data_IF_463999298292
#
_entry.id   IF_463999298292
#
_cell.length_a   1.000
_cell.length_b   1.000
_cell.length_c   1.000
_cell.angle_alpha   90.00
_cell.angle_beta   90.00
_cell.angle_gamma   90.00
#
_symmetry.space_group_name_H-M   'P 1'
#
loop_
_entity.id
_entity.type
_entity.pdbx_description
1 polymer ?
#
# COMPACT_ATOMS: atom_id res chain seq x y z
N UNK A 1 12.12 10.94 31.64
CA UNK A 1 11.76 9.76 30.64
C UNK A 1 12.69 10.09 29.54
N UNK A 2 13.48 9.33 29.08
CA UNK A 2 14.38 9.59 27.87
C UNK A 2 13.37 9.43 26.83
N UNK A 3 13.45 10.85 26.20
CA UNK A 3 12.62 11.21 24.70
C UNK A 3 12.93 10.42 23.61
N UNK A 4 13.29 8.78 23.78
CA UNK A 4 13.42 8.39 22.55
C UNK A 4 12.38 8.13 21.51
N UNK A 5 12.53 8.49 20.31
CA UNK A 5 11.96 7.88 18.86
C UNK A 5 11.76 6.32 18.71
N UNK A 6 11.07 5.56 18.38
CA UNK A 6 11.72 4.47 17.84
C UNK A 6 11.27 4.46 16.38
N UNK A 7 12.29 4.17 15.50
CA UNK A 7 11.72 3.87 14.15
C UNK A 7 11.25 2.37 14.10
N UNK A 8 9.93 2.07 13.83
CA UNK A 8 9.99 0.90 13.73
C UNK A 8 9.91 0.45 12.15
N UNK A 9 10.76 -0.58 11.92
CA UNK A 9 10.94 -1.15 10.24
C UNK A 9 10.82 -2.42 10.13
N UNK A 10 9.86 -2.93 11.17
CA UNK A 10 9.77 -4.93 10.62
C UNK A 10 9.02 -5.12 9.73
N UNK A 11 9.64 -5.44 8.63
CA UNK A 11 8.64 -6.07 7.18
C UNK A 11 7.50 -7.28 7.43
N UNK A 12 7.71 -7.88 8.92
CA UNK A 12 6.51 -8.63 9.18
C UNK A 12 5.40 -7.70 9.21
N UNK A 13 4.14 -7.81 8.94
CA UNK A 13 2.84 -7.38 9.55
C UNK A 13 2.99 -7.25 10.87
N UNK A 14 2.26 -8.92 11.09
CA UNK A 14 2.28 -8.90 12.82
C UNK A 14 3.34 -8.72 13.48
N UNK A 15 4.33 -9.30 13.24
CA UNK A 15 5.80 -8.17 14.06
C UNK A 15 5.71 -7.03 14.40
N UNK A 16 5.43 -6.17 13.20
CA UNK A 16 5.88 -4.62 13.09
C UNK A 16 4.30 -4.07 14.22
N UNK A 17 3.42 -4.81 14.27
CA UNK A 17 1.89 -4.53 14.56
C UNK A 17 2.22 -4.19 16.07
N UNK A 18 2.53 -5.96 16.72
CA UNK A 18 2.51 -6.24 18.19
C UNK A 18 3.85 -5.90 18.75
N UNK A 19 5.36 -5.34 18.51
CA UNK A 19 6.16 -4.97 18.57
C UNK A 19 5.61 -3.28 18.80
N UNK A 20 4.62 -2.30 17.92
CA UNK A 20 4.15 -1.20 17.81
C UNK A 20 3.91 -0.82 19.11
N UNK A 21 2.61 -1.98 19.68
CA UNK A 21 1.80 -1.92 20.55
C UNK A 21 2.48 -2.22 21.83
N UNK A 22 3.71 -2.64 22.35
CA UNK A 22 4.41 -2.79 23.47
C UNK A 22 4.89 -1.57 23.75
N UNK A 23 5.44 -1.28 22.51
CA UNK A 23 6.72 -0.20 22.59
C UNK A 23 5.81 1.31 22.92
N UNK A 24 4.44 1.15 22.24
CA UNK A 24 3.74 2.43 22.56
C UNK A 24 3.03 2.58 24.12
N UNK A 25 2.63 1.21 24.55
CA UNK A 25 2.41 0.85 25.98
C UNK A 25 3.56 0.99 26.74
N UNK A 26 4.82 1.09 26.51
CA UNK A 26 5.73 1.46 27.52
C UNK A 26 6.23 2.61 27.30
N UNK A 27 5.53 3.32 26.56
CA UNK A 27 5.62 4.74 26.51
C UNK A 27 6.52 5.52 25.69
N UNK A 28 7.06 4.91 24.77
CA UNK A 28 7.89 5.17 23.62
C UNK A 28 6.77 6.08 22.49
N UNK A 29 7.81 6.24 21.33
CA UNK A 29 6.77 7.43 20.64
C UNK A 29 7.39 6.78 19.55
N UNK A 30 6.63 6.11 18.47
CA UNK A 30 6.70 4.74 17.45
C UNK A 30 6.36 5.92 16.48
N UNK A 31 7.30 5.73 15.05
CA UNK A 31 6.86 5.95 14.18
C UNK A 31 7.55 4.63 12.65
N UNK A 32 6.26 4.30 12.22
CA UNK A 32 5.17 4.83 12.41
C UNK A 32 4.24 4.18 13.60
N UNK A 33 3.17 4.97 14.47
CA UNK A 33 2.89 4.38 15.22
C UNK A 33 1.54 2.97 14.76
N UNK A 34 0.92 2.32 15.71
CA UNK A 34 0.41 1.63 15.89
C UNK A 34 -0.93 1.62 15.02
N UNK A 35 -1.45 2.72 14.96
CA UNK A 35 -2.63 3.50 14.53
C UNK A 35 -2.84 2.92 12.75
N UNK A 36 -1.36 3.63 12.47
CA UNK A 36 -0.71 3.76 11.01
C UNK A 36 -0.26 1.89 10.29
N UNK A 37 0.40 1.64 11.30
CA UNK A 37 0.74 0.13 11.22
C UNK A 37 0.10 -0.72 11.24
N UNK A 38 -1.66 -0.68 11.61
CA UNK A 38 -2.70 -1.30 11.48
C UNK A 38 -3.54 -0.97 10.64
N UNK A 39 -3.65 0.29 10.33
CA UNK A 39 -4.44 0.71 9.04
C UNK A 39 -3.57 0.32 7.93
N UNK A 40 -2.76 0.97 7.50
CA UNK A 40 -1.20 0.31 5.89
C UNK A 40 -1.23 -1.20 6.21
N UNK A 41 -1.05 -2.17 7.12
CA UNK A 41 -0.86 -3.39 6.96
C UNK A 41 -1.87 -4.18 6.39
N UNK A 42 -2.95 -3.91 6.61
CA UNK A 42 -4.48 -4.30 5.96
C UNK A 42 -5.20 -3.65 5.01
N UNK A 43 -4.86 -4.12 3.65
CA UNK A 43 -5.71 -3.68 2.72
C UNK A 43 -7.37 -2.64 2.81
N UNK A 44 -7.90 -3.43 3.19
CA UNK A 44 -9.54 -3.83 3.60
C UNK A 44 -9.41 -2.23 4.45
N UNK A 45 -8.40 -1.81 5.45
CA UNK A 45 -8.79 -0.71 6.13
C UNK A 45 -7.72 -0.04 5.76
N UNK A 46 -7.01 0.03 5.10
CA UNK A 46 -6.48 1.05 4.21
C UNK A 46 -7.47 1.31 2.73
N UNK A 47 -8.02 1.18 2.35
CA UNK A 47 -9.06 1.40 1.57
C UNK A 47 -10.10 1.95 2.17
N UNK A 48 -10.55 1.87 3.47
CA UNK A 48 -12.08 2.24 4.26
C UNK A 48 -11.32 3.44 4.35
N UNK A 49 -9.67 3.87 4.81
CA UNK A 49 -9.63 4.81 5.72
C UNK A 49 -9.44 6.02 3.95
N UNK A 50 -8.50 5.58 2.86
CA UNK A 50 -8.84 6.23 1.72
C UNK A 50 -10.28 6.70 1.14
N UNK A 51 -11.04 6.27 1.67
CA UNK A 51 -12.66 6.39 0.99
C UNK A 51 -12.88 7.19 2.29
N UNK A 52 -12.81 6.82 3.41
CA UNK A 52 -13.10 8.25 4.48
C UNK A 52 -12.57 9.64 4.66
N UNK A 53 -11.23 9.62 3.70
CA UNK A 53 -10.49 10.66 2.94
C UNK A 53 -10.94 11.47 1.84
N UNK A 54 -11.85 10.74 1.39
CA UNK A 54 -12.42 10.93 0.00
C UNK A 54 -11.05 11.19 -0.86
N UNK A 55 -10.50 10.16 -0.72
CA UNK A 55 -9.21 10.29 -1.71
C UNK A 55 -9.57 8.96 -2.85
N UNK A 56 -9.47 9.35 -4.01
CA UNK A 56 -9.63 8.38 -5.53
C UNK A 56 -8.93 7.26 -5.18
N UNK A 57 -9.65 6.07 -5.06
CA UNK A 57 -9.00 4.69 -5.55
C UNK A 57 -9.92 3.61 -6.12
N UNK A 58 -9.80 2.72 -6.56
CA UNK A 58 -9.95 1.73 -7.53
C UNK A 58 -10.87 1.07 -6.59
N UNK A 59 -12.59 0.89 -7.45
CA UNK A 59 -13.28 0.27 -6.80
C UNK A 59 -13.67 -0.92 -6.40
N UNK A 60 -13.46 -1.91 -4.88
CA UNK A 60 -13.62 -1.98 -4.65
C UNK A 60 -14.65 -3.01 -3.55
N UNK A 61 -14.82 -4.24 -3.26
CA UNK A 61 -15.76 -5.01 -2.81
C UNK A 61 -15.31 -5.59 -2.26
N UNK A 62 -16.11 -6.19 -0.75
CA UNK A 62 -15.63 -7.08 0.05
C UNK A 62 -16.82 -7.98 0.15
N UNK A 63 -15.77 -9.57 0.24
CA UNK A 63 -16.73 -10.39 0.43
C UNK A 63 -16.16 -11.70 1.40
N UNK A 64 -17.44 -12.18 2.09
CA UNK A 64 -17.19 -13.24 3.27
C UNK A 64 -17.67 -14.70 2.70
N UNK A 65 -18.16 -15.18 1.87
CA UNK A 65 -18.26 -16.19 1.42
C UNK A 65 -18.27 -16.71 -0.58
N UNK A 66 -18.47 -17.68 -1.05
CA UNK A 66 -17.34 -18.18 -2.32
C UNK A 66 -19.00 -17.42 -3.46
N UNK A 67 -19.91 -17.43 -2.65
CA UNK A 67 -21.37 -16.93 -3.79
C UNK A 67 -21.52 -15.86 -3.65
N UNK A 68 -21.18 -14.97 -2.49
CA UNK A 68 -20.75 -13.46 -2.21
C UNK A 68 -19.91 -12.73 -2.99
N UNK A 69 -18.69 -13.46 -3.00
CA UNK A 69 -18.01 -13.41 -4.09
C UNK A 69 -17.94 -13.35 -5.26
N UNK A 70 -18.08 -14.19 -5.83
CA UNK A 70 -19.09 -14.69 -7.68
C UNK A 70 -19.36 -13.01 -8.05
N UNK A 71 -20.89 -12.70 -7.07
CA UNK A 71 -21.33 -11.61 -7.35
C UNK A 71 -20.85 -10.33 -7.50
N UNK A 72 -19.87 -10.15 -6.83
CA UNK A 72 -19.15 -9.05 -6.23
C UNK A 72 -18.27 -9.07 -7.61
N UNK A 73 -17.66 -9.93 -7.73
CA UNK A 73 -16.82 -9.79 -9.46
C UNK A 73 -17.46 -9.64 -10.38
N UNK A 74 -18.75 -10.19 -10.86
CA UNK A 74 -19.89 -10.14 -11.81
C UNK A 74 -20.01 -8.59 -11.86
N UNK A 75 -20.17 -7.96 -9.69
CA UNK A 75 -21.08 -6.51 -10.29
C UNK A 75 -19.28 -5.73 -10.90
N UNK A 76 -18.30 -5.77 -10.78
CA UNK A 76 -17.24 -5.14 -10.49
C UNK A 76 -16.82 -5.06 -12.11
N UNK A 77 -17.13 -6.07 -12.99
CA UNK A 77 -16.84 -6.56 -13.93
C UNK A 77 -15.15 -7.38 -14.51
N UNK A 78 -15.53 -8.08 -15.27
CA UNK A 78 -13.91 -8.88 -15.53
C UNK A 78 -12.91 -7.67 -16.91
N UNK A 79 -11.50 -7.59 -16.15
CA UNK A 79 -10.96 -8.31 -15.58
C UNK A 79 -10.87 -7.70 -14.07
N UNK A 80 -11.21 -8.74 -13.12
CA UNK A 80 -11.11 -8.25 -11.51
C UNK A 80 -10.03 -8.52 -10.96
N UNK A 81 -9.26 -7.96 -9.61
CA UNK A 81 -8.35 -8.41 -8.96
C UNK A 81 -8.58 -8.87 -7.62
N UNK A 82 -8.38 -9.97 -7.37
CA UNK A 82 -8.47 -10.81 -5.82
C UNK A 82 -7.04 -10.69 -5.23
N UNK A 83 -7.31 -9.90 -4.32
CA UNK A 83 -6.02 -9.73 -3.82
C UNK A 83 -5.93 -10.53 -1.99
N UNK A 84 -5.31 -10.71 -0.77
CA UNK A 84 -5.40 -11.13 0.34
C UNK A 84 -5.26 -9.78 0.75
N UNK A 85 -6.33 -9.57 1.42
CA UNK A 85 -6.01 -8.53 2.91
C UNK A 85 -4.58 -8.15 3.50
N UNK A 86 -4.07 -9.35 4.04
CA UNK A 86 -2.90 -9.22 4.71
C UNK A 86 -1.70 -9.89 3.32
N UNK A 87 -0.83 -8.76 3.08
CA UNK A 87 0.08 -9.32 2.33
C UNK A 87 0.61 -8.42 1.53
N UNK A 88 1.95 -8.88 1.14
CA UNK A 88 3.04 -7.85 0.22
C UNK A 88 3.51 -8.33 -1.15
N UNK A 89 4.53 -7.31 -1.67
CA UNK A 89 4.76 -7.56 -2.78
C UNK A 89 3.93 -8.60 -4.00
N UNK A 90 2.92 -8.37 -4.15
CA UNK A 90 1.42 -8.91 -4.99
C UNK A 90 1.73 -10.30 -5.15
N UNK A 91 2.13 -11.19 -3.78
CA UNK A 91 2.12 -12.62 -3.45
C UNK A 91 0.75 -12.63 -3.11
N UNK A 92 -0.09 -13.86 -3.69
CA UNK A 92 -1.27 -14.48 -4.31
C UNK A 92 -2.66 -13.41 -4.37
N UNK A 93 -1.73 -12.19 -5.06
CA UNK A 93 -2.65 -11.38 -5.84
C UNK A 93 -3.20 -12.14 -7.33
N UNK A 94 -4.38 -12.52 -8.10
CA UNK A 94 -4.88 -13.31 -8.52
C UNK A 94 -5.59 -12.12 -9.93
N UNK A 95 -4.97 -11.58 -11.06
CA UNK A 95 -6.35 -11.50 -12.15
C UNK A 95 -6.95 -12.28 -12.80
N UNK A 96 -8.01 -12.25 -12.14
CA UNK A 96 -9.35 -13.02 -12.53
C UNK A 96 -10.04 -12.36 -13.83
N UNK A 97 -10.33 -13.47 -14.73
CA UNK A 97 -10.53 -12.85 -16.09
C UNK A 97 -11.34 -13.61 -16.83
N UNK A 98 -12.32 -14.25 -15.80
CA UNK A 98 -13.53 -14.40 -16.41
C UNK A 98 -14.56 -15.66 -15.28
N UNK A 99 -15.08 -15.62 -15.26
CA UNK A 99 -16.17 -16.26 -14.18
C UNK A 99 -15.36 -17.63 -14.03
N UNK A 100 -15.21 -19.01 -14.82
CA UNK A 100 -14.46 -20.18 -14.72
C UNK A 100 -13.29 -20.24 -13.91
N UNK A 101 -12.42 -18.97 -13.89
CA UNK A 101 -11.37 -19.06 -13.37
C UNK A 101 -11.74 -18.43 -11.39
N UNK A 102 -12.43 -17.28 -12.00
CA UNK A 102 -12.78 -16.78 -10.46
C UNK A 102 -13.58 -18.05 -9.98
N UNK A 103 -14.23 -18.98 -10.37
CA UNK A 103 -14.74 -20.10 -9.89
C UNK A 103 -14.38 -20.81 -8.89
N UNK A 104 -12.72 -21.42 -9.33
CA UNK A 104 -11.77 -22.40 -9.62
C UNK A 104 -10.43 -21.55 -8.46
N UNK A 105 -10.94 -20.27 -8.08
CA UNK A 105 -9.95 -19.47 -7.66
C UNK A 105 -10.25 -19.06 -6.01
N UNK A 106 -11.47 -19.17 -6.50
CA UNK A 106 -12.60 -18.70 -5.31
C UNK A 106 -12.46 -20.41 -3.91
N UNK A 107 -12.51 -21.40 -4.87
CA UNK A 107 -12.93 -22.66 -4.67
C UNK A 107 -11.07 -23.16 -3.73
N UNK A 108 -10.39 -22.81 -4.23
CA UNK A 108 -9.13 -23.04 -3.80
C UNK A 108 -8.67 -22.33 -2.49
N UNK A 109 -9.27 -20.93 -2.32
CA UNK A 109 -9.15 -20.25 -0.95
C UNK A 109 -9.82 -20.36 0.02
N UNK A 110 -11.21 -20.94 -0.28
CA UNK A 110 -12.04 -21.90 0.78
C UNK A 110 -11.21 -23.05 1.65
N UNK A 111 -10.22 -23.19 1.01
CA UNK A 111 -9.19 -24.43 1.72
C UNK A 111 -7.94 -24.29 2.22
N UNK A 112 -7.63 -22.79 2.01
CA UNK A 112 -6.81 -21.99 3.06
C UNK A 112 -7.18 -20.97 4.10
N UNK A 113 -5.87 -20.64 5.14
CA UNK A 113 -6.35 -20.05 6.22
C UNK A 113 -7.20 -19.19 6.11
N UNK A 114 -8.15 -19.44 7.37
CA UNK A 114 -9.58 -18.29 7.10
C UNK A 114 -9.21 -16.53 6.42
N UNK A 115 -8.24 -15.94 7.02
CA UNK A 115 -7.67 -15.20 6.58
C UNK A 115 -7.78 -14.79 4.71
N UNK A 116 -7.92 -15.90 4.20
CA UNK A 116 -7.69 -15.66 3.04
C UNK A 116 -9.17 -15.87 2.25
N UNK A 117 -9.87 -16.43 3.03
CA UNK A 117 -11.52 -16.21 3.25
C UNK A 117 -12.31 -15.23 3.25
N UNK A 118 -11.36 -13.91 3.16
CA UNK A 118 -11.65 -12.51 3.45
C UNK A 118 -11.71 -12.13 1.95
N UNK A 119 -12.74 -11.88 0.91
CA UNK A 119 -12.63 -11.95 -0.74
C UNK A 119 -12.27 -9.94 -0.67
N UNK A 120 -11.12 -9.75 -0.45
CA UNK A 120 -11.04 -8.17 -1.46
C UNK A 120 -11.21 -8.52 -2.57
N UNK A 121 -11.75 -7.52 -3.27
CA UNK A 121 -12.18 -7.57 -4.86
C UNK A 121 -11.85 -6.21 -5.46
N UNK A 122 -11.16 -6.15 -6.64
CA UNK A 122 -10.71 -4.60 -6.54
C UNK A 122 -10.90 -5.00 -7.92
N UNK A 123 -11.41 -4.04 -9.13
CA UNK A 123 -11.16 -3.55 -10.25
C UNK A 123 -10.02 -3.72 -10.51
N UNK A 124 -9.34 -4.21 -12.03
CA UNK A 124 -8.44 -3.66 -12.52
C UNK A 124 -8.37 -2.40 -13.53
N UNK A 125 -7.68 -1.89 -13.30
CA UNK A 125 -7.27 -0.29 -13.11
C UNK A 125 -6.72 -0.69 -14.64
N UNK A 126 -7.40 -0.03 -15.86
CA UNK A 126 -6.40 0.24 -17.21
C UNK A 126 -5.59 1.35 -17.01
N UNK A 127 -4.46 1.07 -17.09
CA UNK A 127 -3.00 1.86 -16.80
C UNK A 127 -1.85 1.53 -17.97
N UNK A 128 -0.71 2.39 -18.00
CA UNK A 128 0.28 1.92 -18.76
C UNK A 128 1.24 0.79 -17.40
N UNK A 129 2.10 0.46 -18.31
CA UNK A 129 2.16 -0.56 -17.68
C UNK A 129 3.50 -0.55 -16.73
N UNK A 130 2.73 0.74 -15.77
CA UNK A 130 3.86 1.28 -14.35
C UNK A 130 2.48 1.38 -13.22
N UNK A 131 3.79 1.80 -12.33
CA UNK A 131 2.73 2.68 -11.47
C UNK A 131 3.32 3.61 -10.33
N UNK A 132 3.01 4.28 -9.58
CA UNK A 132 3.64 5.57 -9.18
C UNK A 132 4.01 4.83 -7.65
N UNK A 133 5.30 5.03 -7.06
CA UNK A 133 5.13 4.78 -5.53
C UNK A 133 6.30 6.08 -5.21
N UNK A 134 5.89 6.77 -4.05
CA UNK A 134 5.97 7.80 -3.99
C UNK A 134 6.64 7.64 -2.17
N UNK A 135 7.57 8.61 -1.52
CA UNK A 135 7.84 8.68 -0.16
C UNK A 135 7.66 10.08 0.24
N UNK A 136 6.80 9.93 1.59
CA UNK A 136 6.22 11.35 2.17
C UNK A 136 6.80 10.69 3.51
N UNK A 137 7.53 12.12 3.84
CA UNK A 137 8.27 12.08 5.51
C UNK A 137 7.98 13.49 6.55
N UNK A 138 7.24 13.18 7.12
CA UNK A 138 6.60 14.07 7.97
C UNK A 138 5.43 15.16 7.28
N UNK A 139 4.59 14.24 6.14
CA UNK A 139 4.23 15.33 5.44
C UNK A 139 4.21 15.52 4.29
N UNK A 140 5.43 16.02 4.00
CA UNK A 140 6.03 16.43 2.75
C UNK A 140 6.37 14.78 1.61
N UNK A 141 6.12 15.26 0.19
CA UNK A 141 6.75 14.80 -0.74
C UNK A 141 8.07 14.49 -1.06
N UNK A 142 8.87 13.92 -0.16
CA UNK A 142 10.23 13.96 -0.89
C UNK A 142 10.47 12.98 -2.18
N UNK A 143 10.55 12.28 -2.42
CA UNK A 143 10.42 11.66 -3.60
C UNK A 143 9.37 10.98 -4.53
N UNK A 144 9.59 10.08 -5.64
CA UNK A 144 8.17 9.69 -6.45
C UNK A 144 9.12 8.93 -7.56
N UNK A 145 9.16 7.59 -7.95
CA UNK A 145 9.44 7.03 -9.17
C UNK A 145 8.80 6.47 -9.52
N UNK A 146 8.71 5.87 -10.82
CA UNK A 146 7.80 5.21 -11.80
C UNK A 146 8.37 3.54 -11.37
N UNK A 147 7.81 2.54 -11.35
CA UNK A 147 7.85 1.17 -11.29
C UNK A 147 7.35 1.02 -12.64
N UNK A 148 8.21 0.31 -13.32
CA UNK A 148 7.70 0.12 -14.71
C UNK A 148 8.01 -1.78 -14.81
N UNK A 149 6.29 -2.11 -15.27
CA UNK A 149 7.06 -3.83 -15.47
C UNK A 149 7.42 -4.19 -16.89
N UNK A 150 8.69 -5.03 -16.68
CA UNK A 150 9.15 -5.06 -18.08
C UNK A 150 8.60 -7.17 -18.34
N UNK A 151 8.07 -7.58 -19.01
CA UNK A 151 8.02 -8.78 -19.90
C UNK A 151 6.22 -9.37 -19.40
N UNK A 152 5.82 -8.50 -19.79
CA UNK A 152 3.95 -8.70 -19.77
C UNK A 152 3.32 -8.78 -18.18
N UNK A 153 3.76 -8.92 -16.99
CA UNK A 153 3.13 -9.06 -15.79
C UNK A 153 2.53 -7.51 -15.37
N UNK A 154 1.12 -7.60 -15.01
CA UNK A 154 0.53 -6.75 -14.65
C UNK A 154 0.85 -6.03 -13.32
N UNK A 155 1.36 -6.79 -12.55
CA UNK A 155 2.00 -6.47 -11.33
C UNK A 155 3.57 -5.65 -12.02
N UNK A 156 3.61 -4.38 -11.15
CA UNK A 156 4.82 -3.43 -11.38
C UNK A 156 5.74 -3.53 -9.89
N UNK A 157 5.68 -4.39 -8.93
CA UNK A 157 6.55 -4.64 -8.19
C UNK A 157 8.13 -4.44 -8.79
N UNK A 158 9.11 -3.77 -8.11
CA UNK A 158 10.06 -4.19 -7.95
C UNK A 158 10.93 -5.60 -7.70
N UNK A 159 10.35 -5.90 -6.22
CA UNK A 159 10.57 -6.65 -6.00
C UNK A 159 10.22 -8.31 -7.50
N UNK A 160 9.25 -7.99 -8.57
CA UNK A 160 9.32 -8.97 -9.29
C UNK A 160 10.58 -8.37 -10.62
N UNK A 161 11.32 -7.96 -10.74
CA UNK A 161 11.72 -7.45 -11.70
C UNK A 161 11.16 -5.85 -12.37
N UNK A 162 10.45 -5.22 -11.67
CA UNK A 162 9.89 -3.89 -12.15
C UNK A 162 11.29 -2.92 -12.12
N UNK A 163 11.52 -2.51 -13.25
CA UNK A 163 12.49 -1.18 -13.26
C UNK A 163 12.05 0.25 -12.31
N UNK A 164 13.17 0.87 -11.80
CA UNK A 164 12.61 2.07 -11.32
C UNK A 164 13.27 3.47 -12.35
N UNK A 165 12.27 4.04 -12.07
CA UNK A 165 12.74 5.60 -12.86
C UNK A 165 12.37 6.71 -12.41
N UNK A 166 13.09 7.59 -12.18
CA UNK A 166 12.86 9.15 -11.64
C UNK A 166 11.11 9.47 -12.05
N UNK A 167 10.29 9.91 -11.03
CA UNK A 167 9.08 10.45 -11.69
C UNK A 167 9.10 12.19 -10.78
N UNK A 168 8.90 12.71 -11.61
CA UNK A 168 9.12 14.16 -11.35
C UNK A 168 7.62 14.73 -10.70
N UNK A 169 7.73 14.86 -9.30
CA UNK A 169 6.81 15.34 -8.45
C UNK A 169 6.47 16.69 -8.36
N UNK A 170 4.76 16.70 -9.05
CA UNK A 170 3.89 18.09 -9.32
C UNK A 170 2.88 18.51 -8.08
N UNK A 171 2.73 19.20 -7.91
CA UNK A 171 1.48 19.92 -6.91
C UNK A 171 0.56 18.92 -6.85
N UNK A 172 -0.28 18.93 -7.83
CA UNK A 172 -1.22 17.47 -7.88
C UNK A 172 -0.44 16.34 -7.12
N UNK A 173 0.10 15.51 -7.51
CA UNK A 173 0.79 14.49 -6.79
C UNK A 173 1.19 14.97 -5.30
N UNK A 174 1.98 15.67 -4.95
CA UNK A 174 2.33 16.44 -3.58
C UNK A 174 0.48 15.95 -2.52
N UNK A 175 0.13 17.34 -2.73
CA UNK A 175 -1.39 16.96 -2.17
C UNK A 175 -2.08 16.05 -2.19
N UNK A 176 -1.97 15.04 -3.06
CA UNK A 176 -2.57 13.66 -3.10
C UNK A 176 -1.42 12.58 -2.42
N UNK A 177 -0.94 12.96 -2.24
CA UNK A 177 0.35 11.96 -1.16
C UNK A 177 -0.22 12.33 0.15
N UNK A 178 0.13 14.00 0.48
CA UNK A 178 0.10 14.32 1.19
C UNK A 178 -1.73 13.59 1.86
N UNK A 179 -2.29 14.07 1.66
CA UNK A 179 -3.45 13.63 1.68
C UNK A 179 -4.13 12.18 2.54
N UNK A 180 -3.11 11.43 1.79
CA UNK A 180 -3.16 9.69 1.35
C UNK A 180 -1.98 9.78 2.76
N UNK A 181 -1.33 10.09 3.28
CA UNK A 181 -0.23 9.83 4.17
C UNK A 181 -1.26 10.01 5.65
N UNK A 182 -1.93 11.37 5.36
CA UNK A 182 -2.60 11.92 6.56
C UNK A 182 -3.90 11.12 6.99
N UNK A 183 -4.66 10.36 6.02
CA UNK A 183 -5.77 9.82 6.07
C UNK A 183 -5.14 8.39 6.92
N UNK A 184 -4.49 7.79 6.80
CA UNK A 184 -3.88 6.96 7.67
C UNK A 184 -2.88 7.16 8.77
N UNK A 185 -2.88 8.27 9.32
CA UNK A 185 -1.76 8.57 10.45
C UNK A 185 -0.63 8.41 10.57
N UNK A 186 0.25 8.64 8.60
CA UNK A 186 1.74 7.76 8.45
C UNK A 186 2.19 9.04 8.74
N UNK A 187 3.32 8.56 9.37
CA UNK A 187 4.47 10.05 9.16
C UNK A 187 6.01 9.53 8.45
N UNK A 188 6.01 8.02 8.16
CA UNK A 188 6.98 7.74 7.10
C UNK A 188 6.56 6.87 6.15
N UNK A 189 5.78 7.02 5.26
CA UNK A 189 5.11 6.11 4.20
C UNK A 189 5.45 6.29 2.85
N UNK A 190 5.10 4.97 2.36
CA UNK A 190 5.68 4.80 0.86
C UNK A 190 3.83 5.03 0.53
N UNK A 191 3.35 5.85 -0.88
CA UNK A 191 2.25 5.82 -1.62
C UNK A 191 2.30 5.37 -2.63
N UNK A 192 1.33 4.41 -2.83
CA UNK A 192 1.47 4.01 -4.36
C UNK A 192 0.08 4.18 -5.21
N UNK A 193 -0.43 4.60 -6.26
CA UNK A 193 -0.67 5.10 -7.54
C UNK A 193 -0.83 4.66 -8.68
N UNK A 194 -2.14 4.79 -9.36
CA UNK A 194 -2.32 4.31 -10.74
C UNK A 194 -2.63 5.27 -11.36
N UNK A 195 -1.95 5.68 -12.75
CA UNK A 195 -3.05 6.32 -13.70
C UNK A 195 -3.91 5.97 -14.34
N UNK A 196 -5.22 5.97 -13.59
CA UNK A 196 -6.12 5.46 -14.68
C UNK A 196 -6.59 6.64 -15.70
N UNK A 197 -7.95 6.27 -16.75
CA UNK A 197 -8.23 7.04 -17.68
C UNK A 197 -9.05 8.42 -17.59
N UNK A 198 -9.61 8.01 -15.44
CA UNK A 198 -10.17 9.19 -15.02
C UNK A 198 -9.25 9.77 -13.94
N UNK A 199 -8.32 9.69 -13.85
CA UNK A 199 -7.38 10.18 -13.27
C UNK A 199 -6.31 9.66 -12.32
N UNK A 200 -5.89 9.79 -11.66
CA UNK A 200 -4.92 9.13 -10.14
C UNK A 200 -6.06 8.35 -8.78
N UNK A 201 -5.44 7.37 -8.87
CA UNK A 201 -5.96 6.58 -8.02
C UNK A 201 -5.45 5.85 -7.24
N UNK A 202 -5.45 6.11 -5.66
CA UNK A 202 -4.26 5.38 -4.80
C UNK A 202 -4.96 4.24 -4.48
N UNK A 203 -3.78 2.71 -4.42
CA UNK A 203 -4.36 1.94 -3.99
C UNK A 203 -3.97 1.04 -3.13
N UNK A 204 -2.82 1.90 -2.53
CA UNK A 204 -1.89 1.40 -1.19
C UNK A 204 -1.27 2.10 -0.48
N UNK A 205 -0.90 2.48 0.85
CA UNK A 205 -0.24 2.67 1.64
C UNK A 205 0.35 2.01 2.51
N UNK A 206 1.73 2.47 2.50
CA UNK A 206 2.87 1.37 3.02
C UNK A 206 3.15 1.98 4.38
N UNK A 207 3.43 1.35 5.57
CA UNK A 207 3.54 2.21 6.97
C UNK A 207 5.50 1.93 6.67
N UNK A 208 5.70 0.54 6.48
CA UNK A 208 7.51 0.36 6.49
C UNK A 208 7.58 -0.09 4.78
N UNK A 209 7.98 1.52 4.19
CA UNK A 209 8.61 1.33 2.60
C UNK A 209 10.17 1.28 2.41
N UNK A 210 10.06 0.81 1.07
CA UNK A 210 11.06 0.18 1.02
C UNK A 210 12.01 1.10 0.06
N UNK A 211 12.88 1.43 -0.06
CA UNK A 211 13.72 2.48 -1.06
C UNK A 211 15.00 2.20 -1.46
N UNK A 212 15.49 1.06 -1.18
CA UNK A 212 16.67 1.21 -2.23
C UNK A 212 16.66 0.73 -3.25
N UNK A 213 15.82 1.05 -4.32
CA UNK A 213 15.89 0.94 -5.60
C UNK A 213 15.43 2.72 -6.07
N UNK A 214 14.62 3.07 -5.02
CA UNK A 214 14.49 4.61 -5.21
C UNK A 214 16.25 5.84 -5.06
N UNK A 215 16.34 5.79 -4.17
CA UNK A 215 17.47 6.33 -3.84
C UNK A 215 18.56 6.24 -5.02
N UNK A 216 18.54 5.08 -6.11
CA UNK A 216 19.76 5.58 -7.48
C UNK A 216 18.75 6.14 -8.19
N UNK A 217 17.68 5.96 -8.23
CA UNK A 217 16.69 5.92 -9.66
C UNK A 217 16.38 8.33 -9.49
N UNK A 218 16.73 8.54 -8.10
CA UNK A 218 15.96 9.90 -7.52
C UNK A 218 16.99 10.67 -7.57
N UNK A 219 18.17 9.61 -7.19
CA UNK A 219 19.17 10.64 -5.98
C UNK A 219 19.28 11.32 -5.08
N UNK A 220 17.70 11.16 -4.25
CA UNK A 220 17.27 11.38 -3.06
C UNK A 220 17.96 10.74 -1.55
N UNK A 221 18.54 11.30 -1.26
CA UNK A 221 19.13 10.66 0.07
C UNK A 221 17.83 10.31 1.00
N UNK A 222 16.44 9.46 0.60
CA UNK A 222 15.69 8.87 1.50
C UNK A 222 16.34 8.54 3.04
N UNK A 223 17.41 7.68 3.09
CA UNK A 223 17.60 7.56 4.79
C UNK A 223 17.59 8.76 5.34
N UNK A 224 19.06 9.61 5.08
CA UNK A 224 18.82 10.99 5.79
C UNK A 224 17.83 11.94 5.61
N UNK A 225 16.88 12.01 4.86
CA UNK A 225 15.67 12.80 5.56
C UNK A 225 14.84 12.20 6.67
N UNK A 226 14.44 10.57 5.92
CA UNK A 226 14.11 9.64 7.67
C UNK A 226 14.79 10.03 9.27
N UNK A 227 16.23 10.11 8.83
CA UNK A 227 16.63 10.28 9.97
C UNK A 227 16.79 12.09 11.02
N UNK A 228 16.92 12.39 9.80
CA UNK A 228 16.76 14.33 10.17
C UNK A 228 15.40 14.65 10.50
N UNK A 229 14.39 13.88 10.23
CA UNK A 229 12.71 13.84 10.85
C UNK A 229 12.29 13.40 11.76
N UNK A 230 13.09 12.08 12.60
CA UNK A 230 13.52 11.84 13.67
C UNK A 230 13.91 12.37 14.68
N UNK A 231 14.95 13.43 14.27
CA UNK A 231 15.57 13.65 15.02
C UNK A 231 15.28 15.21 15.72
N UNK A 232 14.20 15.80 14.51
CA UNK A 232 13.02 17.02 14.74
C UNK A 232 12.00 16.61 15.54
N UNK A 233 11.41 15.72 14.94
CA UNK A 233 10.58 15.11 15.67
C UNK A 233 10.67 14.47 17.34
N UNK A 234 11.87 14.06 18.01
CA UNK A 234 12.01 14.17 19.21
C UNK A 234 12.41 15.15 20.22
N UNK A 235 12.57 16.64 19.34
CA UNK A 235 12.97 17.63 20.09
C UNK A 235 11.59 18.43 20.62
N UNK A 236 10.19 17.31 19.90
CA UNK A 236 9.14 18.74 20.37
C UNK A 236 8.06 17.79 21.06
#
# INVERSE_FOLDING_TARGET
MDDHIVLQRCVSYFRNLHSTAVLEHLGHRVVNNFRSAWTCGNKLFCTLALMKGRIPTPRTSLAFTKDSAMKAIEEIGYPAVLKPVVGSWGRLSALVKDRDMASAILEDREQMFPLYRVYYLQEFVKRPPRDIRTFVIGGETVAAIYRTSEGGDWRTNTARGGKASNCKIIKELAELFHRAAEVVGGEIVGVDLMESADGLVVHEVNNTTEFKNSVPATGVNIPSLIVDYLISAGKR
#
